data_IF_433250865429
#
_entry.id   IF_433250865429
#
_cell.length_a   1.000
_cell.length_b   1.000
_cell.length_c   1.000
_cell.angle_alpha   90.00
_cell.angle_beta   90.00
_cell.angle_gamma   90.00
#
_symmetry.space_group_name_H-M   'P 1'
#
loop_
_entity.id
_entity.type
_entity.pdbx_description
1 polymer ?
#
# COMPACT_ATOMS: atom_id res chain seq x y z
N UNK A 1 -1.50 -11.78 -10.22
CA UNK A 1 -0.71 -10.12 -11.00
C UNK A 1 0.60 -11.00 -10.42
N UNK A 2 1.48 -10.54 -11.35
CA UNK A 2 3.12 -11.13 -11.19
C UNK A 2 4.00 -9.38 -10.79
N UNK A 3 4.77 -9.13 -10.01
CA UNK A 3 4.90 -7.85 -9.34
C UNK A 3 5.56 -7.60 -10.44
N UNK A 4 5.97 -7.34 -12.16
CA UNK A 4 6.09 -6.72 -12.82
C UNK A 4 5.24 -6.06 -13.62
N UNK A 5 3.74 -6.74 -13.65
CA UNK A 5 2.74 -6.25 -13.98
C UNK A 5 2.23 -5.41 -13.29
N UNK A 6 1.87 -5.53 -11.89
CA UNK A 6 1.69 -4.59 -10.69
C UNK A 6 2.95 -3.36 -10.74
N UNK A 7 4.03 -3.10 -11.20
CA UNK A 7 5.20 -2.60 -11.64
C UNK A 7 4.26 -1.63 -12.66
N UNK A 8 4.00 -2.15 -13.89
CA UNK A 8 3.80 -1.57 -14.89
C UNK A 8 2.09 -0.85 -14.59
N UNK A 9 1.33 -1.45 -13.65
CA UNK A 9 0.12 -1.23 -13.72
C UNK A 9 0.05 0.34 -12.40
N UNK A 10 1.03 0.69 -11.23
CA UNK A 10 1.34 1.56 -10.81
C UNK A 10 2.22 2.58 -11.07
N UNK A 11 2.79 2.53 -11.77
CA UNK A 11 3.39 3.30 -12.76
C UNK A 11 2.38 4.39 -13.74
N UNK A 12 2.03 3.07 -14.17
CA UNK A 12 0.24 3.78 -15.47
C UNK A 12 -0.58 4.42 -14.93
N UNK A 13 -0.38 4.79 -13.39
CA UNK A 13 -1.63 5.68 -12.92
C UNK A 13 -2.97 4.37 -12.50
N UNK A 14 -3.02 2.87 -12.79
CA UNK A 14 -4.17 2.57 -13.10
C UNK A 14 -3.93 1.51 -11.50
N UNK A 15 -4.59 2.21 -10.12
CA UNK A 15 -5.17 1.89 -9.19
C UNK A 15 -5.79 0.66 -8.70
N UNK A 16 -5.68 -0.21 -8.17
CA UNK A 16 -6.76 -0.96 -7.55
C UNK A 16 -6.71 -0.41 -6.17
N UNK A 17 -8.41 -0.43 -5.40
CA UNK A 17 -8.85 0.19 -4.38
C UNK A 17 -7.60 -0.63 -3.20
N UNK A 18 -7.33 -2.34 -3.33
CA UNK A 18 -6.71 -3.10 -2.65
C UNK A 18 -5.83 -3.93 -2.83
N UNK A 19 -4.53 -3.63 -2.91
CA UNK A 19 -3.89 -4.92 -3.06
C UNK A 19 -3.24 -5.84 -2.00
N UNK A 20 -3.10 -7.09 -1.80
CA UNK A 20 -2.42 -8.45 -1.49
C UNK A 20 -1.28 -8.56 -1.13
N UNK A 21 -0.05 -8.40 -0.79
CA UNK A 21 1.26 -8.24 -1.11
C UNK A 21 1.72 -9.51 -0.71
N UNK A 22 2.21 -10.38 -1.04
CA UNK A 22 2.82 -11.53 -0.63
C UNK A 22 3.86 -12.51 -1.27
N UNK A 23 4.94 -12.70 -0.59
CA UNK A 23 5.58 -13.51 -1.24
C UNK A 23 6.60 -13.87 -0.64
N UNK A 24 8.38 -14.86 -1.29
CA UNK A 24 9.13 -15.19 -0.44
C UNK A 24 10.14 -14.39 -0.30
N UNK A 25 10.47 -13.28 -1.09
CA UNK A 25 11.48 -12.20 -1.32
C UNK A 25 10.08 -10.95 -0.65
N UNK A 26 10.88 -10.45 0.21
CA UNK A 26 10.46 -9.54 1.13
C UNK A 26 10.65 -8.13 0.18
N UNK A 27 11.75 -7.90 -0.63
CA UNK A 27 12.44 -7.12 -1.20
C UNK A 27 11.33 -6.52 -2.14
N UNK A 28 10.88 -7.04 -2.95
CA UNK A 28 9.61 -7.09 -4.07
C UNK A 28 8.46 -5.77 -3.26
N UNK A 29 8.36 -6.69 -2.11
CA UNK A 29 6.69 -5.94 -1.71
C UNK A 29 7.47 -4.52 -0.86
N UNK A 30 8.69 -4.61 -0.19
CA UNK A 30 9.27 -3.32 -0.27
C UNK A 30 9.53 -1.88 -1.20
N UNK A 31 9.76 -2.04 -2.76
CA UNK A 31 9.82 -1.75 -3.33
C UNK A 31 8.57 -1.51 -4.16
N UNK A 32 7.43 -2.35 -3.99
CA UNK A 32 6.02 -2.13 -4.53
C UNK A 32 5.24 -1.04 -3.71
N UNK A 33 5.28 -1.11 -2.27
CA UNK A 33 5.27 -0.32 -1.09
C UNK A 33 5.48 1.28 -1.17
N UNK A 34 6.83 1.15 -1.98
CA UNK A 34 7.62 2.63 -1.53
C UNK A 34 6.79 3.28 -3.06
N UNK A 35 6.86 2.45 -3.92
CA UNK A 35 6.36 3.14 -5.09
C UNK A 35 5.08 3.37 -5.20
N UNK A 36 3.88 2.69 -4.37
CA UNK A 36 2.93 3.38 -4.26
C UNK A 36 2.66 4.63 -3.63
N UNK A 37 3.52 4.55 -2.17
CA UNK A 37 3.26 5.70 -1.42
C UNK A 37 3.55 7.13 -1.84
N UNK A 38 4.86 6.59 -2.31
CA UNK A 38 6.15 7.81 -3.22
C UNK A 38 4.65 8.42 -4.19
N UNK A 39 3.83 7.69 -5.15
CA UNK A 39 3.15 7.82 -6.37
C UNK A 39 1.79 8.65 -5.85
N UNK A 40 1.09 7.94 -4.81
CA UNK A 40 -0.36 8.71 -4.22
C UNK A 40 -0.07 9.79 -3.83
N UNK A 41 0.56 9.88 -2.33
CA UNK A 41 0.44 11.13 -1.42
C UNK A 41 2.19 11.65 -1.91
N UNK A 42 1.70 13.14 -1.31
CA UNK A 42 3.07 13.95 -1.48
C UNK A 42 3.07 14.10 0.28
N UNK A 43 4.73 14.27 0.35
CA UNK A 43 5.24 14.14 1.93
C UNK A 43 4.32 14.89 3.42
N UNK A 44 3.44 16.06 2.89
CA UNK A 44 2.69 16.97 3.50
C UNK A 44 1.70 16.09 4.08
N UNK A 45 0.92 15.39 3.00
CA UNK A 45 -0.39 14.55 2.76
C UNK A 45 -0.12 12.82 3.62
N UNK A 46 1.09 12.47 3.58
CA UNK A 46 1.20 11.20 4.41
C UNK A 46 1.46 11.48 5.65
N UNK A 47 1.54 12.34 6.17
CA UNK A 47 1.37 12.77 7.66
C UNK A 47 -0.34 12.53 8.33
N UNK A 48 -0.90 12.62 7.50
CA UNK A 48 -2.26 12.68 7.76
C UNK A 48 -2.93 11.48 7.11
N UNK A 49 -2.71 10.93 5.79
CA UNK A 49 -3.57 10.16 4.93
C UNK A 49 -2.80 8.60 5.28
N UNK A 50 -1.82 8.26 5.63
CA UNK A 50 -1.23 7.40 5.52
C UNK A 50 -1.33 6.54 7.10
N UNK A 51 -1.61 5.31 6.79
CA UNK A 51 -1.78 4.39 8.69
C UNK A 51 -0.74 3.28 8.33
N UNK A 52 0.23 3.29 8.96
CA UNK A 52 0.84 2.03 9.01
C UNK A 52 0.25 0.85 10.49
N UNK A 53 0.26 0.26 10.39
CA UNK A 53 -0.77 -1.05 11.52
C UNK A 53 0.12 -2.84 11.62
N UNK A 54 0.10 -2.63 12.45
CA UNK A 54 0.84 -3.88 13.05
C UNK A 54 -0.27 -5.10 13.05
N UNK A 55 -0.51 -6.06 12.48
CA UNK A 55 -1.56 -6.81 11.96
C UNK A 55 -1.63 -7.57 13.47
N UNK A 56 -1.19 -7.82 14.44
CA UNK A 56 -1.08 -8.30 15.63
C UNK A 56 -1.95 -7.62 16.62
N UNK A 57 -1.81 -6.46 16.81
CA UNK A 57 -2.14 -5.23 17.49
C UNK A 57 -3.23 -4.47 16.92
N UNK A 58 -3.38 -4.79 15.93
CA UNK A 58 -4.71 -3.91 15.24
C UNK A 58 -5.76 -4.76 15.08
N UNK A 59 -7.36 -4.03 15.56
CA UNK A 59 -8.64 -4.43 15.34
C UNK A 59 -9.22 -4.57 14.04
N UNK A 60 -9.85 -5.57 13.85
CA UNK A 60 -10.86 -5.14 12.29
C UNK A 60 -11.26 -4.16 12.23
N UNK A 61 -12.29 -3.43 13.30
CA UNK A 61 -12.79 -2.38 12.68
C UNK A 61 -12.11 -0.98 12.85
N UNK A 62 -10.39 -1.10 13.40
CA UNK A 62 -9.87 -0.16 13.49
C UNK A 62 -9.39 0.11 12.12
N UNK A 63 -9.18 -1.31 11.21
CA UNK A 63 -8.44 -1.02 10.11
C UNK A 63 -9.41 -0.44 9.09
N UNK A 64 -11.38 -1.35 9.19
CA UNK A 64 -12.27 -0.73 8.33
C UNK A 64 -12.44 1.33 8.64
N UNK A 65 -12.14 1.59 9.27
CA UNK A 65 -12.49 3.09 10.35
C UNK A 65 -11.47 3.68 9.76
N UNK A 66 -9.88 3.62 9.40
CA UNK A 66 -9.06 4.09 9.03
C UNK A 66 -9.40 3.67 7.82
N UNK A 67 -9.58 2.87 6.54
CA UNK A 67 -10.10 2.68 5.45
C UNK A 67 -11.24 3.51 4.84
N UNK A 68 -11.85 4.10 5.68
CA UNK A 68 -12.86 4.62 5.32
C UNK A 68 -12.90 6.09 5.01
N UNK A 69 -11.83 6.18 5.78
CA UNK A 69 -11.82 7.69 6.40
C UNK A 69 -11.08 9.13 4.79
#
# INVERSE_FOLDING_TARGET
MEYKDLLKSVKGRQWEPVYFLQGEEGFFIDEITDLIQASLLTADQKAFNEFVLYGKDAAPRQILDLAIQ
#
